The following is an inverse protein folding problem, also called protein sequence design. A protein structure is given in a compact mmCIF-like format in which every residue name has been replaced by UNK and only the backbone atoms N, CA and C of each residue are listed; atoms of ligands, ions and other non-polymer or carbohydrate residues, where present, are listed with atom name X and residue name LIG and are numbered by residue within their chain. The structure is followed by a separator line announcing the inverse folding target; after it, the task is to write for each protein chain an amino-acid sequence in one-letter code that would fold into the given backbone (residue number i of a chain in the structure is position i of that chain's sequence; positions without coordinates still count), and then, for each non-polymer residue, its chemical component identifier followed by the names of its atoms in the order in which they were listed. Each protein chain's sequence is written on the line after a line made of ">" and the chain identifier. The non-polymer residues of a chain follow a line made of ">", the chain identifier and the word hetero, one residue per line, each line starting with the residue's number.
data_IF_466314312428
#
_entry.id   IF_466314312428
#
_cell.length_a   1.000
_cell.length_b   1.000
_cell.length_c   1.000
_cell.angle_alpha   90.00
_cell.angle_beta   90.00
_cell.angle_gamma   90.00
#
_symmetry.space_group_name_H-M   'P 1'
#
loop_
_entity.id
_entity.type
_entity.pdbx_description
1 polymer ?
#
# COMPACT_ATOMS: atom_id res chain seq x y z
N UNK A 1 7.18 -12.67 2.45
CA UNK A 1 6.59 -12.43 3.92
C UNK A 1 5.33 -12.93 4.33
N UNK A 2 5.23 -14.13 5.24
CA UNK A 2 3.32 -14.66 5.13
C UNK A 2 2.66 -13.75 6.54
N UNK A 3 3.50 -13.30 7.38
CA UNK A 3 2.76 -12.74 8.49
C UNK A 3 2.79 -11.21 8.48
N UNK A 4 1.45 -10.53 8.16
CA UNK A 4 1.30 -9.50 7.51
C UNK A 4 1.61 -8.41 8.92
N UNK A 5 1.59 -8.51 10.30
CA UNK A 5 2.87 -8.26 11.09
C UNK A 5 3.76 -7.48 10.99
N UNK A 6 4.68 -8.42 11.03
CA UNK A 6 5.82 -8.59 10.94
C UNK A 6 6.23 -7.22 9.25
N UNK A 7 5.45 -8.02 8.54
CA UNK A 7 5.84 -6.77 7.20
C UNK A 7 5.44 -5.59 7.28
N UNK A 8 4.13 -4.99 7.99
CA UNK A 8 3.61 -3.91 8.22
C UNK A 8 4.81 -2.89 9.14
N UNK A 9 5.05 -4.07 10.50
CA UNK A 9 6.26 -3.86 11.44
C UNK A 9 7.64 -3.15 10.68
N UNK A 10 7.61 -3.76 9.71
CA UNK A 10 9.07 -3.36 8.97
C UNK A 10 9.24 -2.69 8.02
N UNK A 11 7.96 -2.49 7.23
CA UNK A 11 7.70 -1.81 6.42
C UNK A 11 8.10 -0.03 7.18
N UNK A 12 7.32 0.33 7.82
CA UNK A 12 7.54 1.11 8.73
C UNK A 12 8.77 1.40 9.54
N UNK A 13 9.62 0.69 10.44
CA UNK A 13 10.61 1.22 10.67
C UNK A 13 12.14 1.40 9.53
N UNK A 14 11.38 0.45 8.03
CA UNK A 14 12.59 1.08 7.36
C UNK A 14 12.15 2.10 6.44
N UNK A 15 10.67 2.80 6.35
CA UNK A 15 10.08 4.10 6.15
C UNK A 15 10.50 5.05 6.96
N UNK A 16 10.77 5.19 8.34
CA UNK A 16 11.09 6.22 9.20
C UNK A 16 12.74 5.79 8.96
N UNK A 17 13.78 4.82 9.06
CA UNK A 17 15.23 5.14 8.96
C UNK A 17 16.01 5.42 7.52
N UNK A 18 15.04 5.19 6.30
CA UNK A 18 14.96 5.97 5.19
C UNK A 18 14.90 7.60 5.04
N UNK A 19 14.17 8.25 5.99
CA UNK A 19 14.01 9.52 6.44
C UNK A 19 14.61 10.31 7.28
N UNK A 20 15.65 9.30 8.07
CA UNK A 20 16.39 9.81 9.48
C UNK A 20 17.82 10.32 8.64
N UNK A 21 18.37 9.36 7.88
CA UNK A 21 20.04 9.82 7.03
C UNK A 21 19.60 9.23 5.65
N UNK A 22 20.26 9.77 4.89
CA UNK A 22 21.35 9.28 3.18
C UNK A 22 21.48 7.86 3.62
N UNK A 23 22.38 7.40 4.65
CA UNK A 23 23.09 6.18 5.09
C UNK A 23 21.62 5.36 5.67
N UNK A 24 21.19 5.23 6.44
CA UNK A 24 19.82 4.90 6.49
C UNK A 24 19.15 4.91 4.75
N UNK A 25 18.71 5.11 4.07
CA UNK A 25 18.35 5.23 2.89
C UNK A 25 19.10 3.84 2.15
N UNK A 26 20.40 3.96 2.29
CA UNK A 26 21.37 3.20 1.34
C UNK A 26 20.99 1.78 2.17
N UNK A 27 21.10 1.65 3.02
CA UNK A 27 20.87 0.50 4.32
C UNK A 27 19.23 -0.52 3.95
N UNK A 28 18.88 0.65 3.74
CA UNK A 28 17.07 0.55 3.58
C UNK A 28 17.22 -0.36 2.12
N UNK A 29 17.57 0.58 1.40
CA UNK A 29 18.30 -0.33 -0.21
C UNK A 29 18.63 -1.81 -0.35
N UNK A 30 19.44 -1.34 0.72
CA UNK A 30 20.36 -3.22 0.76
C UNK A 30 19.73 -4.07 1.19
N UNK A 31 18.81 -4.01 2.97
CA UNK A 31 17.91 -4.64 2.88
C UNK A 31 16.93 -5.20 2.15
N UNK A 32 16.17 -3.97 1.53
CA UNK A 32 15.08 -4.39 0.09
C UNK A 32 15.57 -5.60 -0.99
N UNK A 33 17.06 -5.39 -0.95
CA UNK A 33 17.55 -6.30 -2.27
C UNK A 33 17.49 -8.18 -1.65
N UNK A 34 18.19 -8.14 -0.52
CA UNK A 34 18.59 -9.12 0.15
C UNK A 34 16.88 -9.73 1.05
N UNK A 35 16.22 -9.11 1.08
CA UNK A 35 14.70 -9.65 1.58
C UNK A 35 13.31 -9.81 0.49
N UNK A 36 13.71 -8.79 -0.51
CA UNK A 36 12.36 -9.08 -1.56
C UNK A 36 13.21 -10.02 -2.61
N UNK A 37 12.91 -11.36 -2.50
CA UNK A 37 12.85 -12.43 -3.69
C UNK A 37 11.80 -12.48 -4.18
N UNK A 38 11.18 -11.33 -4.45
CA UNK A 38 10.01 -11.96 -5.90
C UNK A 38 10.07 -10.52 -6.41
N UNK A 39 11.04 -9.77 -6.96
CA UNK A 39 11.34 -9.21 -7.98
C UNK A 39 10.21 -9.56 -9.50
N UNK A 40 10.10 -9.89 -10.10
CA UNK A 40 8.97 -10.45 -10.85
C UNK A 40 7.67 -10.40 -10.72
N UNK A 41 7.20 -10.05 -9.40
CA UNK A 41 5.65 -9.92 -9.37
C UNK A 41 5.43 -8.22 -8.96
N UNK A 42 6.25 -7.52 -9.42
CA UNK A 42 5.78 -5.86 -9.74
C UNK A 42 4.78 -5.92 -10.52
N UNK A 43 3.36 -5.77 -10.59
CA UNK A 43 2.45 -6.38 -11.55
C UNK A 43 2.51 -4.81 -12.19
N UNK A 44 2.93 -3.92 -11.45
CA UNK A 44 2.92 -2.23 -11.80
C UNK A 44 3.94 -1.76 -12.27
N UNK A 45 5.28 -2.28 -12.74
CA UNK A 45 6.94 -1.94 -13.25
C UNK A 45 6.41 -0.14 -13.76
N UNK A 46 5.61 -0.43 -14.49
CA UNK A 46 5.30 1.12 -15.29
C UNK A 46 5.13 1.94 -14.56
N UNK A 47 4.06 1.88 -13.60
CA UNK A 47 3.70 3.05 -12.99
C UNK A 47 4.87 3.00 -11.67
N UNK A 48 5.01 2.51 -10.99
CA UNK A 48 6.76 2.58 -10.23
C UNK A 48 7.53 3.19 -11.01
N UNK A 49 7.91 2.85 -12.51
CA UNK A 49 8.69 3.43 -13.55
C UNK A 49 8.62 4.86 -13.71
N UNK A 50 7.22 4.99 -13.89
CA UNK A 50 6.94 6.67 -13.88
C UNK A 50 7.10 7.58 -12.58
N UNK A 51 6.77 7.48 -11.51
CA UNK A 51 6.67 7.53 -10.43
C UNK A 51 8.35 7.97 -10.44
N UNK A 52 9.12 7.20 -10.10
CA UNK A 52 10.43 7.04 -10.36
C UNK A 52 11.27 8.43 -11.11
N UNK A 53 10.48 8.36 -12.35
CA UNK A 53 10.63 9.30 -13.47
C UNK A 53 10.48 10.81 -12.68
N UNK A 54 9.29 10.82 -12.35
CA UNK A 54 8.87 11.90 -11.45
C UNK A 54 9.31 12.41 -10.19
N UNK A 55 10.16 11.99 -9.42
CA UNK A 55 11.29 11.77 -8.36
C UNK A 55 12.35 12.80 -8.72
N UNK A 56 12.92 11.86 -9.87
CA UNK A 56 14.03 12.69 -10.29
C UNK A 56 13.57 14.20 -11.57
N UNK A 57 12.33 14.28 -11.44
CA UNK A 57 12.30 15.70 -12.00
C UNK A 57 12.71 16.27 -11.38
N UNK A 58 11.46 16.30 -9.70
CA UNK A 58 11.53 16.95 -8.61
C UNK A 58 12.67 17.14 -8.08
N UNK A 59 13.42 16.28 -8.17
CA UNK A 59 14.63 16.45 -7.28
C UNK A 59 15.74 17.45 -8.67
N UNK A 60 15.81 16.49 -9.59
CA UNK A 60 16.53 18.35 -10.68
C UNK A 60 16.20 19.48 -10.24
N UNK A 61 14.67 19.72 -9.98
CA UNK A 61 14.09 21.02 -9.34
C UNK A 61 14.82 21.58 -8.17
N UNK A 62 14.69 20.86 -7.20
CA UNK A 62 15.61 20.92 -6.14
C UNK A 62 17.22 21.26 -5.83
N UNK A 63 17.77 20.54 -6.76
CA UNK A 63 19.16 20.87 -7.06
C UNK A 63 19.28 22.20 -7.75
N UNK A 64 18.29 22.27 -8.48
CA UNK A 64 18.78 23.71 -9.13
C UNK A 64 18.73 24.95 -8.06
N UNK A 65 17.42 24.61 -7.08
CA UNK A 65 17.27 25.63 -6.05
C UNK A 65 18.55 25.95 -5.00
N UNK A 66 19.13 24.75 -5.06
CA UNK A 66 20.64 25.01 -4.22
C UNK A 66 20.65 23.64 -3.02
N UNK A 67 19.69 23.44 -3.10
CA UNK A 67 19.34 22.25 -1.66
C UNK A 67 19.66 20.39 -2.61
N UNK A 68 20.28 19.52 -1.23
CA UNK A 68 20.42 18.80 -1.48
C UNK A 68 19.62 17.78 -2.10
N UNK A 69 19.14 17.89 -3.88
CA UNK A 69 18.16 17.09 -4.65
C UNK A 69 18.52 15.58 -4.49
N UNK A 70 19.91 15.12 -4.43
CA UNK A 70 20.22 13.91 -4.85
C UNK A 70 19.57 13.01 -3.27
N UNK A 71 19.91 13.56 -2.49
CA UNK A 71 19.17 13.03 -0.76
C UNK A 71 17.80 12.61 -1.18
N UNK A 72 17.33 13.49 -1.54
CA UNK A 72 16.25 13.66 -1.78
C UNK A 72 15.52 12.46 -2.78
N UNK A 73 16.08 12.14 -3.66
CA UNK A 73 15.69 11.35 -4.83
C UNK A 73 15.56 9.47 -4.10
N UNK A 74 17.18 10.04 -3.47
CA UNK A 74 17.35 8.89 -2.67
C UNK A 74 16.51 7.96 -2.17
N UNK A 75 16.41 8.70 -0.78
CA UNK A 75 15.11 8.78 0.63
C UNK A 75 13.82 8.24 -0.07
N UNK A 76 13.17 9.12 -1.17
CA UNK A 76 12.04 8.94 -1.97
C UNK A 76 11.97 7.99 -2.95
N UNK A 77 12.76 7.22 -3.58
CA UNK A 77 12.99 5.87 -4.69
C UNK A 77 12.63 4.79 -3.14
N UNK A 78 13.69 5.16 -2.32
CA UNK A 78 13.43 4.03 -1.52
C UNK A 78 12.30 3.68 -0.92
N UNK A 79 11.63 4.82 -0.06
CA UNK A 79 10.08 4.34 0.30
C UNK A 79 9.35 3.94 -0.50
N UNK A 80 9.59 4.48 -1.84
CA UNK A 80 8.48 4.41 -3.20
C UNK A 80 8.89 2.67 -3.22
N UNK A 81 9.56 2.26 -2.99
CA UNK A 81 9.88 0.74 -3.12
C UNK A 81 9.46 -0.25 -2.54
N UNK A 82 10.00 0.59 -0.78
CA UNK A 82 9.21 -0.44 -0.02
C UNK A 82 7.91 -0.04 0.47
N UNK A 83 6.74 0.81 -0.28
CA UNK A 83 5.21 0.77 -0.13
C UNK A 83 5.18 -0.11 -1.60
N UNK A 84 5.53 -0.19 -3.03
CA UNK A 84 5.52 -0.90 -3.69
C UNK A 84 5.97 -2.26 -3.21
N UNK A 85 6.40 -3.34 -2.17
CA UNK A 85 6.69 -4.13 -1.88
C UNK A 85 5.54 -4.95 -1.10
N UNK A 86 5.21 -3.98 -0.26
CA UNK A 86 4.05 -4.01 0.70
C UNK A 86 2.88 -3.87 -0.08
N UNK A 87 2.71 -3.10 -0.82
CA UNK A 87 1.33 -3.49 -1.89
C UNK A 87 1.38 -4.56 -2.19
N UNK A 88 2.63 -5.31 -3.06
CA UNK A 88 2.46 -6.27 -3.97
C UNK A 88 1.65 -7.71 -3.37
N UNK A 89 2.19 -7.70 -1.94
CA UNK A 89 1.93 -9.16 -0.65
C UNK A 89 0.63 -8.54 -0.19
N UNK A 90 0.72 -7.61 0.00
CA UNK A 90 -0.94 -7.27 0.88
C UNK A 90 -2.04 -8.48 0.42
N UNK A 91 -2.84 -9.04 1.16
CA UNK A 91 -3.98 -9.63 1.09
C UNK A 91 -5.01 -8.67 1.66
N UNK A 92 -6.95 -8.63 1.22
CA UNK A 92 -7.21 -8.41 1.96
C UNK A 92 -7.58 -8.91 3.55
N UNK A 93 -7.53 -9.96 3.22
CA UNK A 93 -7.11 -10.93 4.69
C UNK A 93 -6.38 -10.46 5.65
N UNK A 94 -5.15 -10.05 5.42
CA UNK A 94 -4.23 -9.32 6.31
C UNK A 94 -4.49 -8.24 7.23
N UNK A 95 -5.38 -7.20 6.53
CA UNK A 95 -6.33 -6.25 7.23
C UNK A 95 -6.82 -6.85 8.94
N UNK A 96 -7.82 -7.52 8.16
CA UNK A 96 -8.21 -8.16 9.13
C UNK A 96 -7.54 -9.01 10.38
N UNK A 97 -6.72 -10.21 10.24
CA UNK A 97 -6.34 -10.53 11.17
C UNK A 97 -4.98 -9.58 11.57
N UNK A 98 -4.33 -8.40 11.69
CA UNK A 98 -3.78 -6.81 11.89
C UNK A 98 -4.46 -6.41 12.58
N UNK A 99 -5.59 -6.17 12.15
CA UNK A 99 -7.05 -5.32 12.76
C UNK A 99 -6.81 -6.06 14.00
N UNK A 100 -7.37 -7.41 14.35
CA UNK A 100 -7.87 -8.28 15.57
C UNK A 100 -6.63 -7.92 16.30
N UNK A 101 -5.39 -8.44 15.87
CA UNK A 101 -4.38 -8.47 16.36
C UNK A 101 -4.09 -6.98 17.52
N UNK A 102 -3.85 -5.99 16.95
CA UNK A 102 -3.24 -4.94 17.22
C UNK A 102 -4.75 -3.60 18.59
N UNK A 103 -6.02 -4.15 17.75
CA UNK A 103 -7.10 -3.25 18.52
C UNK A 103 -8.14 -4.36 19.42
N UNK A 104 -7.59 -5.98 19.35
CA UNK A 104 -8.20 -6.68 19.55
C UNK A 104 -9.73 -7.24 19.16
N UNK A 105 -10.27 -7.90 19.63
CA UNK A 105 -11.80 -8.89 19.00
C UNK A 105 -12.98 -7.81 18.37
N UNK A 106 -13.25 -6.61 19.11
CA UNK A 106 -14.33 -6.02 18.71
C UNK A 106 -13.81 -4.94 18.12
N UNK A 107 -13.45 -4.01 18.09
CA UNK A 107 -12.90 -2.92 17.17
C UNK A 107 -11.94 -2.96 16.32
N UNK A 108 -10.54 -4.04 16.02
CA UNK A 108 -9.91 -4.70 15.31
C UNK A 108 -10.31 -5.37 14.68
N UNK A 109 -11.32 -5.99 15.05
CA UNK A 109 -12.36 -6.85 13.83
C UNK A 109 -12.64 -6.21 12.95
N UNK A 110 -14.12 -5.21 13.49
CA UNK A 110 -14.29 -3.90 12.54
C UNK A 110 -13.66 -3.17 11.86
N UNK A 111 -12.67 -2.89 12.27
CA UNK A 111 -12.14 -1.95 11.53
C UNK A 111 -11.04 -2.75 10.23
N UNK A 112 -10.48 -3.74 10.73
CA UNK A 112 -9.55 -4.29 9.51
C UNK A 112 -10.82 -5.38 8.72
N UNK A 113 -12.29 -5.39 8.63
CA UNK A 113 -13.11 -5.73 7.73
C UNK A 113 -13.23 -4.68 7.21
N UNK A 114 -13.72 -3.54 7.57
CA UNK A 114 -13.97 -2.32 6.69
C UNK A 114 -12.81 -2.07 5.52
N UNK A 115 -11.42 -2.25 6.64
CA UNK A 115 -10.09 -1.88 5.84
C UNK A 115 -10.04 -3.01 4.54
N UNK A 116 -10.42 -4.14 4.84
CA UNK A 116 -10.46 -5.49 3.63
C UNK A 116 -11.29 -5.08 2.30
N UNK A 117 -12.73 -4.65 2.84
CA UNK A 117 -13.52 -4.30 2.32
C UNK A 117 -13.57 -3.36 1.20
N UNK A 118 -12.93 -2.05 1.97
CA UNK A 118 -12.71 -0.79 1.22
C UNK A 118 -11.31 -1.27 0.51
N UNK A 119 -10.24 -2.05 0.61
CA UNK A 119 -9.12 -2.66 -0.41
C UNK A 119 -10.04 -3.41 -1.55
N UNK A 120 -10.45 -4.24 -1.13
CA UNK A 120 -11.40 -5.37 -2.84
C UNK A 120 -12.67 -4.05 -3.14
N UNK A 121 -12.75 -3.17 -2.78
CA UNK A 121 -13.55 -2.83 -3.85
C UNK A 121 -12.70 -1.26 -4.46
N UNK A 122 -12.03 -0.71 -4.07
CA UNK A 122 -10.99 -0.07 -4.78
C UNK A 122 -10.40 -0.86 -5.88
N UNK A 123 -10.20 -2.38 -5.88
CA UNK A 123 -9.84 -3.09 -7.08
C UNK A 123 -10.75 -2.74 -7.73
N UNK A 124 -11.93 -2.96 -7.70
CA UNK A 124 -12.95 -2.66 -8.47
C UNK A 124 -13.72 -1.92 -9.31
N UNK A 125 -13.14 -0.73 -8.40
CA UNK A 125 -13.34 0.60 -8.90
C UNK A 125 -12.31 0.97 -10.19
N UNK A 126 -11.33 0.50 -10.35
CA UNK A 126 -10.63 0.72 -11.22
C UNK A 126 -11.08 0.13 -12.54
N UNK A 127 -11.46 -0.94 -12.42
CA UNK A 127 -12.12 -1.74 -13.31
C UNK A 127 -13.24 -1.07 -13.94
N UNK A 128 -14.59 -0.41 -13.18
CA UNK A 128 -15.53 0.14 -13.20
C UNK A 128 -15.32 1.74 -13.99
N UNK A 129 -14.02 1.97 -13.80
CA UNK A 129 -13.41 3.29 -14.26
C UNK A 129 -13.05 3.58 -16.07
N UNK A 130 -12.23 2.03 -16.38
CA UNK A 130 -11.75 1.91 -17.45
C UNK A 130 -13.07 1.53 -18.12
N UNK A 131 -14.50 0.47 -17.76
CA UNK A 131 -15.47 0.19 -18.67
C UNK A 131 -16.07 1.67 -19.23
N UNK A 132 -16.02 2.41 -17.86
CA UNK A 132 -16.52 3.91 -18.46
C UNK A 132 -15.88 4.49 -19.73
N UNK A 133 -14.78 4.15 -19.32
CA UNK A 133 -14.23 5.33 -20.35
C UNK A 133 -14.31 4.47 -21.96
N UNK A 134 -14.20 3.10 -21.37
CA UNK A 134 -14.63 2.77 -22.98
C UNK A 134 -15.51 2.96 -23.73
N UNK A 135 -16.96 3.08 -22.95
CA UNK A 135 -18.07 3.20 -22.83
C UNK A 135 -18.24 4.72 -23.63
N UNK A 136 -17.83 5.81 -23.17
CA UNK A 136 -17.73 6.95 -23.41
C UNK A 136 -16.94 7.39 -25.03
N UNK A 137 -15.74 6.49 -25.20
CA UNK A 137 -15.29 6.51 -26.46
C UNK A 137 -16.21 6.09 -27.21
N UNK A 138 -16.54 4.61 -27.07
CA UNK A 138 -17.70 4.20 -28.21
C UNK A 138 -19.00 5.25 -28.12
N UNK A 139 -18.93 5.87 -27.24
CA UNK A 139 -20.31 7.22 -27.79
C UNK A 139 -19.68 8.11 -28.72
N UNK A 140 -18.58 7.74 -29.08
CA UNK A 140 -17.84 9.38 -29.70
C UNK A 140 -17.71 10.45 -28.61
N UNK A 141 -17.67 10.60 -27.59
CA UNK A 141 -17.33 11.61 -26.91
C UNK A 141 -16.06 11.33 -26.19
N UNK A 142 -15.03 12.42 -26.67
CA UNK A 142 -13.94 12.50 -26.26
C UNK A 142 -13.47 12.38 -24.89
N UNK A 143 -12.30 11.52 -24.08
CA UNK A 143 -11.92 11.78 -22.69
C UNK A 143 -11.89 13.36 -22.52
N UNK A 144 -12.62 14.03 -21.93
CA UNK A 144 -12.47 15.49 -21.22
C UNK A 144 -13.48 15.82 -20.02
N UNK A 145 -12.41 16.83 -19.60
CA UNK A 145 -12.92 17.51 -17.53
C UNK A 145 -14.68 17.71 -18.01
N UNK A 146 -14.96 18.04 -18.88
CA UNK A 146 -17.10 18.11 -18.95
C UNK A 146 -17.45 16.13 -18.82
N UNK A 147 -16.63 15.22 -19.28
CA UNK A 147 -17.03 13.81 -19.62
C UNK A 147 -16.84 13.21 -17.98
N UNK A 148 -15.89 13.50 -17.13
CA UNK A 148 -15.29 13.12 -16.29
C UNK A 148 -16.31 13.26 -15.13
N UNK A 149 -16.55 14.14 -14.82
CA UNK A 149 -18.42 15.20 -14.07
C UNK A 149 -19.22 13.51 -13.42
N UNK A 150 -20.09 13.24 -14.81
CA UNK A 150 -21.07 12.49 -14.93
C UNK A 150 -20.13 10.99 -14.77
N UNK A 151 -19.18 10.72 -15.28
CA UNK A 151 -18.51 9.46 -15.24
C UNK A 151 -18.18 8.99 -13.29
N UNK A 152 -17.70 10.41 -12.49
CA UNK A 152 -17.51 9.94 -11.28
C UNK A 152 -18.98 10.20 -10.48
N UNK A 153 -19.83 10.95 -11.03
CA UNK A 153 -21.28 10.99 -10.45
C UNK A 153 -21.76 9.14 -10.60
N UNK A 154 -21.58 8.38 -11.43
CA UNK A 154 -21.83 7.02 -11.92
C UNK A 154 -21.31 6.31 -10.91
N UNK A 155 -19.70 6.22 -11.15
CA UNK A 155 -19.10 5.87 -9.91
C UNK A 155 -19.21 5.77 -8.72
N UNK A 156 -19.84 6.75 -8.39
CA UNK A 156 -20.23 7.08 -6.45
C UNK A 156 -21.83 6.26 -6.45
N UNK A 157 -22.83 6.20 -7.24
CA UNK A 157 -23.73 5.95 -7.31
C UNK A 157 -24.13 4.24 -7.07
N UNK A 158 -22.80 3.44 -7.99
CA UNK A 158 -22.44 2.19 -8.28
C UNK A 158 -21.29 1.87 -6.90
N UNK A 159 -21.16 2.43 -6.07
CA UNK A 159 -20.50 2.25 -4.93
C UNK A 159 -21.24 2.03 -3.91
N UNK A 160 -22.16 3.15 -4.06
CA UNK A 160 -23.39 3.09 -2.66
C UNK A 160 -23.88 2.35 -2.64
N UNK A 161 -24.25 1.58 -4.23
CA UNK A 161 -24.98 -0.01 -4.23
C UNK A 161 -24.74 -0.79 -3.57
N UNK A 162 -23.27 -1.02 -4.30
CA UNK A 162 -22.50 -2.05 -3.67
C UNK A 162 -22.56 -1.96 -2.21
N UNK A 163 -22.14 -0.69 -1.66
CA UNK A 163 -22.34 -0.49 -0.32
C UNK A 163 -23.69 -1.78 0.93
N UNK A 164 -24.83 -1.05 -0.03
CA UNK A 164 -25.79 -1.22 0.30
C UNK A 164 -25.84 -2.76 0.09
N UNK A 165 -25.87 -3.51 -0.82
CA UNK A 165 -26.36 -5.14 -1.45
C UNK A 165 -24.91 -5.45 -0.40
N UNK A 166 -24.01 -5.02 -0.16
CA UNK A 166 -23.04 -5.78 0.85
C UNK A 166 -23.41 -5.73 2.57
N UNK A 167 -24.01 -4.85 2.86
CA UNK A 167 -24.78 -4.52 3.95
C UNK A 167 -26.04 -5.19 4.65
N UNK A 168 -26.70 -5.57 3.44
CA UNK A 168 -27.66 -6.28 3.54
C UNK A 168 -27.40 -8.20 3.46
N UNK A 169 -26.18 -8.08 2.52
CA UNK A 169 -25.82 -9.72 2.42
C UNK A 169 -24.94 -9.88 4.24
N UNK A 170 -24.50 -9.23 4.60
CA UNK A 170 -24.45 -9.13 5.96
C UNK A 170 -24.73 -9.51 6.83
N UNK A 171 -26.32 -8.57 6.77
CA UNK A 171 -27.53 -8.66 7.70
C UNK A 171 -28.27 -9.73 7.95
N UNK A 172 -28.42 -10.88 6.31
CA UNK A 172 -29.38 -11.58 6.10
C UNK A 172 -28.09 -13.38 6.99
N UNK A 173 -27.01 -12.81 6.26
CA UNK A 173 -25.76 -13.40 7.09
C UNK A 173 -25.32 -13.71 8.54
N UNK A 174 -26.16 -13.27 9.07
CA UNK A 174 -26.51 -12.52 10.69
C UNK A 174 -25.22 -11.32 11.15
N UNK A 175 -24.33 -11.25 10.57
CA UNK A 175 -24.16 -10.64 11.44
C UNK A 175 -24.18 -9.15 12.56
N UNK A 176 -23.93 -9.18 13.45
CA UNK A 176 -24.15 -8.45 14.50
C UNK A 176 -22.33 -7.99 15.64
N UNK A 177 -22.13 -6.92 14.88
CA UNK A 177 -20.65 -6.09 15.24
C UNK A 177 -20.09 -7.41 16.09
N UNK A 178 -18.90 -6.63 15.52
CA UNK A 178 -17.66 -7.98 16.32
C UNK A 178 -18.06 -9.31 15.60
N UNK A 179 -16.26 -10.06 16.18
CA UNK A 179 -16.11 -11.38 15.33
C UNK A 179 -15.14 -11.52 15.67
N UNK A 180 -14.66 -13.09 16.36
CA UNK A 180 -13.57 -13.79 16.61
C UNK A 180 -13.16 -14.55 14.92
N UNK A 181 -11.65 -14.38 14.47
CA UNK A 181 -11.05 -14.93 13.63
C UNK A 181 -10.11 -15.72 13.78
N UNK A 182 -10.26 -16.76 14.07
CA UNK A 182 -8.91 -18.11 14.43
C UNK A 182 -7.42 -17.96 13.43
N UNK A 183 -7.03 -17.01 13.38
CA UNK A 183 -5.77 -16.65 12.51
C UNK A 183 -4.78 -17.49 13.33
N UNK A 184 -4.04 -18.45 12.84
CA UNK A 184 -2.91 -19.03 12.89
C UNK A 184 -1.85 -18.26 12.03
N UNK A 185 -1.03 -17.82 12.83
CA UNK A 185 0.17 -17.06 12.43
C UNK A 185 1.28 -18.08 12.34
N UNK A 186 1.60 -18.06 11.35
CA UNK A 186 3.25 -18.71 11.31
C UNK A 186 4.40 -17.57 11.03
N UNK A 187 4.74 -18.00 12.20
CA UNK A 187 6.13 -17.04 12.32
C UNK A 187 7.66 -17.72 11.67
N UNK A 188 7.58 -17.27 10.57
CA UNK A 188 8.86 -18.34 9.72
C UNK A 188 10.21 -17.47 10.50
N UNK A 189 10.90 -18.39 10.80
CA UNK A 189 12.58 -17.75 11.19
C UNK A 189 13.08 -16.70 10.31
N UNK A 190 12.93 -16.85 8.84
CA UNK A 190 13.68 -15.91 8.15
C UNK A 190 12.45 -14.22 8.74
N UNK A 191 11.85 -14.05 8.68
CA UNK A 191 10.60 -13.41 9.07
C UNK A 191 10.83 -12.87 10.31
N UNK A 192 11.37 -13.20 11.86
CA UNK A 192 12.24 -12.86 12.89
C UNK A 192 13.19 -11.92 12.24
N UNK A 193 13.94 -12.75 11.40
CA UNK A 193 15.14 -12.39 11.21
C UNK A 193 15.52 -11.16 10.54
N UNK A 194 14.14 -10.90 9.06
CA UNK A 194 13.92 -9.69 8.69
C UNK A 194 13.80 -8.66 9.54
N UNK A 195 12.91 -8.50 10.38
CA UNK A 195 12.76 -7.56 11.92
C UNK A 195 13.71 -7.23 12.39
N UNK A 196 14.39 -8.29 12.99
CA UNK A 196 15.49 -8.22 13.51
C UNK A 196 16.91 -7.19 12.81
N UNK A 197 17.06 -7.50 11.52
CA UNK A 197 17.76 -6.58 10.45
C UNK A 197 17.01 -5.29 10.48
N UNK A 198 15.65 -5.45 10.34
CA UNK A 198 15.25 -3.81 9.82
C UNK A 198 15.47 -2.77 11.20
N UNK A 199 15.28 -3.33 12.45
CA UNK A 199 15.65 -2.67 13.79
C UNK A 199 17.13 -2.43 13.90
N UNK A 200 18.04 -3.39 12.97
CA UNK A 200 19.36 -3.07 13.11
C UNK A 200 19.70 -1.20 12.48
N UNK A 201 18.91 -2.04 11.20
CA UNK A 201 19.32 -1.14 9.67
C UNK A 201 18.78 0.76 10.70
N UNK A 202 17.53 0.87 11.12
CA UNK A 202 16.91 2.00 12.29
C UNK A 202 17.94 2.37 13.04
N UNK A 203 18.88 1.50 13.75
CA UNK A 203 19.61 1.86 14.89
C UNK A 203 20.80 2.43 14.16
N UNK A 204 21.12 1.33 13.22
CA UNK A 204 22.28 2.10 12.08
C UNK A 204 22.14 3.20 11.49
N UNK A 205 20.80 3.73 10.93
CA UNK A 205 20.68 5.03 10.46
C UNK A 205 20.92 6.42 11.62
N UNK A 206 19.87 5.84 12.73
CA UNK A 206 20.34 6.71 13.78
C UNK A 206 21.81 7.37 14.14
N UNK A 207 22.70 6.13 14.19
CA UNK A 207 24.30 6.48 14.68
C UNK A 207 24.66 6.98 13.67
N UNK A 208 24.85 6.82 12.29
CA UNK A 208 25.59 7.95 11.32
C UNK A 208 24.66 9.09 10.68
N UNK A 209 23.50 9.35 11.49
CA UNK A 209 22.91 11.14 11.20
C UNK A 209 24.25 12.39 11.30
#
# INVERSE_FOLDING_TARGET
>A
MQDPRVRLFCAFLLSVAAFVSIAGASLVFAWWLVFTSRWKNIRHYKVVGATILLFGIISAVITFTGSDGVSYFARMTVILLIGAWLYADTCPGDFLATGTSLFGTRIGFELGMIAGMAWEMAGGLFEDFHRIQIALVQKGRPWNIKSMLPAGRILIFDTLRRADDTAEILAIRGYRAGGTICTHFYVLPVEILAGLCATAVLVGAYLFR
#
